data_IF_732687718060
#
_entry.id   IF_732687718060
#
_cell.length_a   1.000
_cell.length_b   1.000
_cell.length_c   1.000
_cell.angle_alpha   90.00
_cell.angle_beta   90.00
_cell.angle_gamma   90.00
#
_symmetry.space_group_name_H-M   'P 1'
#
loop_
_entity.id
_entity.type
_entity.pdbx_description
1 polymer ?
#
# COMPACT_ATOMS: atom_id res chain seq x y z
N UNK A 1 4.26 2.59 -12.20
CA UNK A 1 2.50 2.35 -12.08
C UNK A 1 2.67 3.53 -12.41
N UNK A 2 0.98 3.72 -13.91
CA UNK A 2 0.51 4.61 -14.72
C UNK A 2 -0.26 5.62 -13.82
N UNK A 3 -0.11 7.19 -14.01
CA UNK A 3 -0.50 8.15 -13.15
C UNK A 3 -2.20 7.91 -13.40
N UNK A 4 -3.41 8.13 -12.52
CA UNK A 4 -4.72 7.72 -12.52
C UNK A 4 -5.46 9.09 -12.04
N UNK A 5 -6.42 9.32 -12.36
CA UNK A 5 -7.20 10.80 -11.72
C UNK A 5 -8.58 9.77 -10.62
N UNK A 6 -8.79 8.60 -11.17
CA UNK A 6 -9.66 8.13 -10.29
C UNK A 6 -8.61 7.17 -8.83
N UNK A 7 -9.54 7.04 -7.72
CA UNK A 7 -8.88 7.00 -6.63
C UNK A 7 -8.82 5.53 -6.26
N UNK A 8 -9.77 4.96 -6.68
CA UNK A 8 -10.08 3.56 -6.86
C UNK A 8 -8.63 2.72 -7.72
N UNK A 9 -8.98 2.87 -8.33
CA UNK A 9 -8.00 2.60 -10.19
C UNK A 9 -6.10 2.87 -9.01
N UNK A 10 -6.09 4.07 -8.63
CA UNK A 10 -4.87 4.61 -8.54
C UNK A 10 -4.16 3.48 -6.90
N UNK A 11 -5.13 3.55 -5.97
CA UNK A 11 -4.92 2.60 -4.88
C UNK A 11 -5.08 1.25 -5.22
N UNK A 12 -5.53 0.59 -6.40
CA UNK A 12 -5.42 -0.36 -6.96
C UNK A 12 -3.85 -0.75 -7.09
N UNK A 13 -3.52 0.10 -7.81
CA UNK A 13 -1.70 -0.16 -8.34
C UNK A 13 -0.94 -0.31 -7.52
N UNK A 14 -1.04 1.10 -6.32
CA UNK A 14 -0.62 1.04 -5.30
C UNK A 14 -0.33 -0.15 -4.95
N UNK A 15 -1.37 -0.42 -3.84
CA UNK A 15 -1.53 -1.98 -3.73
C UNK A 15 -0.99 -3.52 -4.21
N UNK A 16 -1.37 -3.41 -5.23
CA UNK A 16 -0.73 -4.46 -6.15
C UNK A 16 1.42 -3.92 -5.99
N UNK A 17 1.51 -3.08 -6.00
CA UNK A 17 3.04 -2.66 -6.32
C UNK A 17 3.35 -2.97 -4.72
N UNK A 18 2.86 -2.57 -3.58
CA UNK A 18 3.40 -2.93 -2.14
C UNK A 18 3.64 -4.20 -1.75
N UNK A 19 2.86 -4.95 -2.57
CA UNK A 19 3.03 -6.37 -2.59
C UNK A 19 3.69 -7.08 -2.95
N UNK A 20 4.05 -6.89 -4.32
CA UNK A 20 5.17 -7.41 -5.97
C UNK A 20 6.79 -7.21 -5.11
N UNK A 21 6.86 -8.05 -4.14
CA UNK A 21 8.39 -8.47 -3.94
C UNK A 21 8.63 -8.94 -3.79
N UNK A 22 10.32 -9.88 -4.36
CA UNK A 22 10.73 -11.20 -4.71
C UNK A 22 12.09 -11.02 -3.75
N UNK A 23 12.41 -12.01 -3.26
CA UNK A 23 14.10 -12.30 -2.53
C UNK A 23 14.88 -12.41 -3.63
N UNK A 24 14.40 -12.82 -4.03
CA UNK A 24 15.39 -13.13 -5.81
C UNK A 24 16.03 -11.95 -6.36
N UNK A 25 15.24 -10.82 -5.85
CA UNK A 25 15.70 -9.59 -6.57
C UNK A 25 17.29 -9.32 -5.90
N UNK A 26 18.22 -8.48 -6.76
CA UNK A 26 19.10 -8.29 -5.97
C UNK A 26 19.20 -7.21 -5.33
N UNK A 27 17.99 -6.39 -5.30
CA UNK A 27 17.22 -4.63 -4.82
C UNK A 27 17.91 -5.32 -3.45
N UNK A 28 17.91 -4.22 -2.93
CA UNK A 28 17.93 -4.41 -0.87
C UNK A 28 16.63 -3.46 -0.84
N UNK A 29 15.77 -4.58 0.37
CA UNK A 29 14.48 -4.39 0.89
C UNK A 29 13.92 -3.11 0.84
N UNK A 30 14.68 -2.09 1.08
CA UNK A 30 14.18 -0.68 1.52
C UNK A 30 13.72 -0.02 -0.18
N UNK A 31 14.52 -0.58 -1.11
CA UNK A 31 14.33 -0.29 -2.20
C UNK A 31 12.91 -0.67 -3.40
N UNK A 32 12.12 -1.45 -2.41
CA UNK A 32 11.37 -2.04 -3.17
C UNK A 32 9.68 -0.95 -2.62
N UNK A 33 10.22 0.00 -1.70
CA UNK A 33 9.17 1.24 -1.50
C UNK A 33 9.13 2.65 -2.14
N UNK A 34 10.43 2.24 -2.87
CA UNK A 34 11.30 3.62 -4.03
C UNK A 34 9.50 3.85 -4.91
N UNK A 35 8.96 3.43 -5.53
CA UNK A 35 8.14 3.04 -6.52
C UNK A 35 6.23 3.48 -5.69
N UNK A 36 6.45 3.57 -4.30
CA UNK A 36 5.40 3.70 -3.90
C UNK A 36 5.61 5.23 -3.44
N UNK A 37 6.61 5.57 -2.79
CA UNK A 37 7.51 7.07 -2.46
C UNK A 37 7.25 7.79 -4.06
N UNK A 38 7.20 7.46 -4.77
CA UNK A 38 7.42 8.27 -6.41
C UNK A 38 6.03 8.92 -6.86
N UNK A 39 5.10 8.46 -5.94
CA UNK A 39 3.92 8.60 -5.98
C UNK A 39 3.28 9.15 -4.74
N UNK A 40 3.95 9.60 -3.44
CA UNK A 40 3.21 10.04 -2.78
C UNK A 40 3.16 11.47 -3.13
N UNK A 41 2.30 12.13 -2.38
CA UNK A 41 1.82 13.89 -2.36
C UNK A 41 3.05 14.94 -2.63
N UNK A 42 3.41 15.52 -3.82
CA UNK A 42 4.71 16.31 -4.24
C UNK A 42 4.73 16.94 -3.44
N UNK A 43 3.59 18.04 -2.70
CA UNK A 43 3.61 18.67 -1.78
C UNK A 43 5.10 18.42 -0.36
N UNK A 44 4.88 17.10 -0.28
CA UNK A 44 5.68 16.64 0.51
C UNK A 44 5.46 16.90 2.03
N UNK A 45 4.16 17.39 2.67
CA UNK A 45 3.96 17.56 3.62
C UNK A 45 3.72 15.73 4.22
N UNK A 46 3.13 15.22 4.02
CA UNK A 46 2.63 13.70 4.34
C UNK A 46 4.05 12.56 4.34
N UNK A 47 5.16 12.82 3.04
CA UNK A 47 6.11 11.98 3.10
C UNK A 47 6.59 11.48 4.30
N UNK A 48 7.07 12.20 5.25
CA UNK A 48 7.30 11.44 6.45
C UNK A 48 6.80 10.30 7.05
N UNK A 49 5.60 10.78 7.01
CA UNK A 49 4.45 9.83 7.58
C UNK A 49 4.39 8.56 6.66
N UNK A 50 4.33 9.00 5.49
CA UNK A 50 4.18 7.86 4.70
C UNK A 50 5.52 6.69 4.53
N UNK A 51 6.44 7.26 4.60
CA UNK A 51 7.89 6.50 5.04
C UNK A 51 7.63 5.90 5.99
N UNK A 52 7.13 6.00 7.46
CA UNK A 52 6.75 5.27 8.26
C UNK A 52 5.80 4.56 8.51
N UNK A 53 4.44 4.37 7.58
CA UNK A 53 3.95 3.65 7.34
C UNK A 53 4.27 2.45 6.65
N UNK A 54 5.04 2.94 5.36
CA UNK A 54 5.58 1.97 4.54
C UNK A 54 6.34 0.44 5.26
N UNK A 55 7.39 1.19 6.21
CA UNK A 55 8.59 0.46 7.29
C UNK A 55 7.41 -0.60 7.80
N UNK A 56 6.12 -0.60 7.94
CA UNK A 56 5.56 -1.27 8.58
C UNK A 56 4.70 -2.30 7.65
N UNK A 57 4.82 -2.51 6.48
CA UNK A 57 3.99 -3.22 5.19
C UNK A 57 5.44 -3.99 4.52
N UNK A 58 6.40 -3.70 4.62
CA UNK A 58 7.42 -4.27 4.33
C UNK A 58 8.07 -5.58 5.86
N UNK A 59 9.09 -6.64 5.04
CA UNK A 59 10.05 -7.61 6.09
C UNK A 59 11.01 -6.36 6.40
N UNK A 60 11.40 -7.00 7.73
CA UNK A 60 12.32 -6.22 8.45
C UNK A 60 13.39 -6.79 7.19
N UNK A 61 14.74 -6.56 8.03
CA UNK A 61 16.08 -6.93 7.16
C UNK A 61 16.25 -8.55 7.68
N UNK A 62 16.58 -8.59 8.76
CA UNK A 62 16.31 -9.76 9.50
C UNK A 62 15.22 -11.26 8.81
N UNK A 63 14.01 -10.48 8.68
CA UNK A 63 12.82 -11.19 8.21
C UNK A 63 13.34 -11.61 6.66
N UNK A 64 13.87 -10.64 5.82
CA UNK A 64 14.15 -10.68 4.61
C UNK A 64 15.35 -11.62 4.31
N UNK A 65 16.61 -11.39 5.11
CA UNK A 65 17.38 -12.84 4.93
C UNK A 65 16.50 -13.63 5.62
N UNK A 66 16.19 -14.24 5.86
CA UNK A 66 15.40 -15.47 6.56
C UNK A 66 14.66 -15.87 5.14
N UNK A 67 13.47 -15.05 4.64
CA UNK A 67 12.80 -15.88 3.68
C UNK A 67 14.03 -15.65 2.51
N UNK A 68 14.51 -15.20 1.90
CA UNK A 68 15.93 -15.30 0.96
C UNK A 68 16.48 -16.93 0.97
N UNK A 69 16.62 -17.21 1.82
CA UNK A 69 16.78 -18.58 2.37
C UNK A 69 15.64 -19.68 1.36
N UNK A 70 14.63 -19.43 1.48
CA UNK A 70 13.47 -19.72 0.95
C UNK A 70 13.06 -19.16 -0.43
N UNK A 71 13.85 -18.53 -1.40
CA UNK A 71 13.48 -18.15 -2.29
C UNK A 71 11.94 -16.70 -2.22
N UNK A 72 11.57 -16.58 -1.16
CA UNK A 72 10.35 -16.25 -1.32
C UNK A 72 9.71 -14.98 -1.68
N UNK A 73 8.63 -15.08 -2.28
CA UNK A 73 7.93 -14.27 -3.16
C UNK A 73 6.97 -13.41 -2.64
N UNK A 74 6.27 -12.73 -2.70
CA UNK A 74 4.87 -12.32 -2.19
C UNK A 74 4.26 -11.35 -3.43
N UNK A 75 2.72 -11.72 -3.52
CA UNK A 75 2.37 -10.67 -4.36
C UNK A 75 0.59 -11.02 -3.28
N UNK A 76 -0.43 -9.81 -4.16
CA UNK A 76 -1.72 -9.28 -3.52
C UNK A 76 -2.91 -9.46 -4.68
N UNK A 77 -3.92 -10.56 -4.29
CA UNK A 77 -5.10 -10.82 -4.93
C UNK A 77 -6.16 -9.96 -4.55
N UNK A 78 -6.32 -8.17 -5.12
CA UNK A 78 -7.68 -7.47 -4.33
C UNK A 78 -8.73 -8.02 -4.87
N UNK A 79 -9.62 -8.35 -3.99
CA UNK A 79 -10.92 -9.02 -4.09
C UNK A 79 -12.07 -7.57 -4.08
N UNK A 80 -11.38 -6.80 -3.41
CA UNK A 80 -12.25 -5.61 -3.07
C UNK A 80 -11.74 -4.46 -2.69
N UNK A 81 -12.05 -3.23 -3.54
CA UNK A 81 -11.45 -1.94 -3.96
C UNK A 81 -12.66 -0.61 -3.53
N UNK A 82 -12.64 0.01 -2.57
CA UNK A 82 -13.85 1.23 -2.57
C UNK A 82 -13.54 1.79 -1.28
N UNK A 83 -13.80 3.53 -1.48
CA UNK A 83 -14.47 4.43 -0.75
C UNK A 83 -15.12 3.96 0.22
N UNK A 84 -14.51 3.96 1.85
CA UNK A 84 -15.45 2.96 2.97
C UNK A 84 -16.60 4.03 3.04
N UNK A 85 -17.68 3.33 3.70
CA UNK A 85 -18.57 3.55 4.31
C UNK A 85 -19.02 5.28 5.09
N UNK A 86 -17.91 5.06 6.20
CA UNK A 86 -17.58 5.54 6.99
C UNK A 86 -16.85 7.19 6.67
N UNK A 87 -15.79 6.86 5.24
CA UNK A 87 -14.96 7.98 4.81
C UNK A 87 -15.86 9.32 4.90
N UNK A 88 -17.25 9.65 4.26
CA UNK A 88 -18.04 10.91 3.97
C UNK A 88 -18.05 11.38 5.58
N UNK A 89 -18.13 10.61 6.97
CA UNK A 89 -18.82 11.01 7.99
C UNK A 89 -17.62 11.50 8.39
N UNK A 90 -16.11 10.52 8.20
CA UNK A 90 -14.59 11.15 8.79
C UNK A 90 -14.26 12.54 8.39
N UNK A 91 -14.42 12.66 6.75
CA UNK A 91 -14.41 13.48 6.39
C UNK A 91 -14.81 15.05 6.28
N UNK A 92 -16.44 14.91 6.69
CA UNK A 92 -17.30 16.02 7.76
C UNK A 92 -16.66 16.10 8.71
N UNK A 93 -16.64 15.76 9.69
CA UNK A 93 -15.82 15.84 11.15
C UNK A 93 -14.66 16.28 11.29
N UNK A 94 -13.98 16.41 9.85
CA UNK A 94 -12.53 16.41 10.14
C UNK A 94 -12.25 17.88 10.27
N UNK A 95 -11.22 18.55 11.06
CA UNK A 95 -10.61 19.30 11.77
C UNK A 95 -10.46 20.60 9.87
N UNK A 96 -10.76 21.83 10.35
CA UNK A 96 -11.24 23.14 9.06
C UNK A 96 -9.33 23.09 8.32
N UNK A 97 -9.21 22.66 7.53
CA UNK A 97 -8.23 22.86 6.81
C UNK A 97 -7.13 21.49 6.98
N UNK A 98 -7.80 20.31 7.45
CA UNK A 98 -6.93 19.28 8.02
C UNK A 98 -7.23 18.46 6.71
N UNK A 99 -7.27 18.87 5.72
CA UNK A 99 -7.90 17.44 4.30
C UNK A 99 -8.11 18.53 3.24
N UNK A 100 -6.46 18.48 2.17
CA UNK A 100 -6.65 19.10 0.92
C UNK A 100 -7.99 18.85 0.07
N UNK A 101 -8.72 19.45 -0.45
CA UNK A 101 -9.74 19.37 -1.26
C UNK A 101 -9.33 18.01 -2.48
N UNK A 102 -10.35 17.25 -2.50
CA UNK A 102 -9.73 15.68 -3.37
C UNK A 102 -9.29 14.47 -2.00
N UNK A 103 -8.94 14.86 -1.26
CA UNK A 103 -8.33 14.15 -0.14
C UNK A 103 -9.24 12.96 -0.05
N UNK A 104 -9.17 11.52 -0.44
CA UNK A 104 -10.42 10.33 0.07
C UNK A 104 -9.65 9.27 1.03
N UNK A 105 -10.27 8.80 1.65
CA UNK A 105 -10.13 7.16 1.97
C UNK A 105 -10.19 6.03 0.37
N UNK A 106 -9.43 5.38 0.76
CA UNK A 106 -9.33 4.09 -0.09
C UNK A 106 -9.43 2.25 0.68
N UNK A 107 -10.14 1.51 1.11
CA UNK A 107 -9.96 0.51 1.63
C UNK A 107 -9.61 -0.48 0.61
N UNK A 108 -8.65 -1.29 0.77
CA UNK A 108 -8.37 -2.55 0.43
C UNK A 108 -8.66 -3.66 0.87
N UNK A 109 -9.52 -4.53 0.73
CA UNK A 109 -9.86 -5.93 0.52
C UNK A 109 -8.66 -7.21 -0.05
N UNK A 110 -8.05 -8.08 0.24
CA UNK A 110 -7.11 -8.86 -0.87
C UNK A 110 -6.77 -9.89 -0.27
N UNK A 111 -6.30 -10.99 -0.98
CA UNK A 111 -5.43 -12.09 -0.19
C UNK A 111 -4.33 -12.07 -0.47
N UNK A 112 -3.01 -11.95 0.23
CA UNK A 112 -2.32 -11.64 0.40
C UNK A 112 -1.23 -13.56 -0.07
N UNK A 113 -0.36 -13.32 -0.71
CA UNK A 113 0.38 -15.03 -1.17
C UNK A 113 1.82 -15.11 -0.96
N UNK A 114 2.31 -15.40 -0.30
CA UNK A 114 3.52 -15.94 -0.12
C UNK A 114 3.79 -17.27 -0.25
N UNK A 115 4.93 -17.60 -1.30
CA UNK A 115 5.33 -18.66 -1.98
C UNK A 115 7.08 -18.54 -2.36
N UNK A 116 7.30 -19.65 -1.98
CA UNK A 116 8.99 -20.23 -1.70
C UNK A 116 9.18 -21.47 -2.04
N UNK A 117 10.47 -21.88 -1.25
CA UNK A 117 10.80 -23.44 -1.63
C UNK A 117 11.21 -23.58 -0.46
N UNK A 118 10.91 -24.92 0.13
CA UNK A 118 11.68 -25.58 1.39
C UNK A 118 11.74 -27.18 1.13
N UNK A 119 13.10 -27.38 1.56
CA UNK A 119 13.54 -28.51 1.52
C UNK A 119 13.21 -29.58 -0.15
N UNK A 120 13.45 -28.39 -1.30
CA UNK A 120 13.43 -28.34 -2.23
C UNK A 120 12.12 -28.67 -3.30
N UNK A 121 10.99 -28.39 -1.99
CA UNK A 121 9.24 -28.29 -2.51
C UNK A 121 8.79 -27.28 -2.43
N UNK A 122 7.95 -26.55 -2.98
CA UNK A 122 7.44 -25.46 -3.31
C UNK A 122 6.27 -25.44 -2.23
N UNK A 123 6.50 -24.19 -1.67
CA UNK A 123 5.29 -23.91 -0.26
C UNK A 123 4.54 -22.83 -0.59
N UNK A 124 3.11 -22.67 -0.97
CA UNK A 124 2.99 -21.47 -0.62
C UNK A 124 1.13 -21.19 -0.21
N UNK A 125 1.39 -20.27 0.99
CA UNK A 125 0.31 -19.68 2.19
C UNK A 125 -0.29 -18.76 1.94
N UNK A 126 -1.22 -18.32 2.23
CA UNK A 126 -2.47 -17.46 1.38
C UNK A 126 -3.18 -16.67 3.02
N UNK A 127 -3.05 -15.47 2.98
CA UNK A 127 -3.73 -14.55 4.29
C UNK A 127 -4.85 -13.71 3.86
N UNK A 128 -5.84 -13.50 4.56
CA UNK A 128 -6.88 -12.57 3.68
C UNK A 128 -6.01 -10.88 4.46
N UNK A 129 -6.32 -9.92 4.02
CA UNK A 129 -5.78 -8.68 4.28
C UNK A 129 -6.44 -7.47 4.32
N UNK A 130 -6.78 -6.53 4.44
CA UNK A 130 -7.67 -5.69 4.64
C UNK A 130 -6.47 -4.27 5.33
N UNK A 131 -6.31 -3.19 4.12
CA UNK A 131 -6.17 -1.76 4.82
C UNK A 131 -6.68 -0.34 4.06
N UNK A 132 -6.16 0.43 4.68
CA UNK A 132 -7.14 1.69 4.12
C UNK A 132 -5.78 2.77 3.52
N UNK A 133 -5.86 3.18 2.77
CA UNK A 133 -5.16 4.20 1.84
C UNK A 133 -5.85 5.45 1.97
N UNK A 134 -5.44 6.63 2.44
CA UNK A 134 -5.46 7.83 2.19
C UNK A 134 -4.64 8.58 1.00
N UNK A 135 -5.54 8.99 0.58
CA UNK A 135 -5.29 9.41 -1.51
C UNK A 135 -5.77 10.60 -1.56
N UNK A 136 -5.03 11.64 -2.12
CA UNK A 136 -5.43 12.93 -2.79
C UNK A 136 -5.60 12.81 -4.29
N UNK A 137 -6.50 13.75 -5.03
CA UNK A 137 -6.69 13.54 -6.19
C UNK A 137 -7.32 14.89 -6.42
N UNK A 138 -8.03 15.07 -7.73
CA UNK A 138 -8.43 16.51 -8.31
C UNK A 138 -9.10 17.01 -6.72
N UNK A 139 -9.85 18.58 -6.73
CA UNK A 139 -9.08 19.22 -7.69
C UNK A 139 -7.35 20.07 -7.28
N UNK A 140 -7.01 19.20 -6.05
CA UNK A 140 -5.45 19.76 -5.35
C UNK A 140 -4.64 19.35 -6.38
N UNK A 141 -4.40 17.72 -7.11
CA UNK A 141 -3.99 17.46 -8.12
C UNK A 141 -4.89 17.51 -9.31
N UNK A 142 -3.75 17.44 -10.46
CA UNK A 142 -4.71 16.78 -12.25
C UNK A 142 -4.83 14.87 -12.16
N UNK A 143 -4.00 14.30 -11.02
CA UNK A 143 -3.71 12.85 -10.99
C UNK A 143 -3.79 12.43 -9.74
N UNK A 144 -4.32 11.49 -9.00
CA UNK A 144 -4.12 11.01 -7.55
C UNK A 144 -2.57 10.95 -7.15
N UNK A 145 -2.29 11.15 -5.64
CA UNK A 145 -1.51 11.35 -4.78
C UNK A 145 -1.40 10.22 -4.19
N UNK A 146 -0.51 9.87 -2.92
CA UNK A 146 -0.54 8.59 -1.88
C UNK A 146 -0.19 9.50 -0.60
N UNK A 147 -0.81 9.72 0.17
CA UNK A 147 -0.72 10.72 1.58
C UNK A 147 -0.80 9.52 2.90
N UNK A 148 -0.75 8.75 2.97
CA UNK A 148 -1.14 7.61 4.29
C UNK A 148 -1.38 6.33 3.62
N UNK A 149 -0.72 5.57 4.44
CA UNK A 149 -1.14 4.10 4.56
C UNK A 149 -1.82 3.64 6.24
N UNK A 150 -3.09 3.08 6.22
CA UNK A 150 -3.59 2.46 7.58
C UNK A 150 -2.96 1.45 7.65
N UNK A 151 -2.40 1.13 9.01
CA UNK A 151 -2.08 -0.08 9.56
C UNK A 151 -3.16 -1.70 8.94
N UNK A 152 -2.40 -2.84 8.75
CA UNK A 152 -2.77 -3.65 8.04
C UNK A 152 -3.50 -4.58 9.14
N UNK A 153 -4.36 -4.80 8.61
CA UNK A 153 -5.76 -5.50 9.59
C UNK A 153 -6.64 -4.48 10.27
N UNK A 154 -6.92 -3.60 10.13
CA UNK A 154 -7.51 -2.29 10.73
C UNK A 154 -8.23 -1.48 9.77
N UNK A 155 -8.69 -1.61 8.53
CA UNK A 155 -9.45 -0.72 7.81
C UNK A 155 -10.67 -0.06 7.99
N UNK A 156 -10.78 1.49 7.60
CA UNK A 156 -12.04 2.05 7.33
C UNK A 156 -12.51 0.90 6.81
N UNK A 157 -14.36 1.32 7.32
CA UNK A 157 -15.26 0.62 6.81
C UNK A 157 -16.44 0.98 5.98
#
# INVERSE_FOLDING_TARGET
>A
MAASDDPVTFARAVATTLFAWDTTDRRPVDAHRDPIIAVGDPAGIETPGLVADLALYLPTAEAWKLLSGYSTRQWLDITAAAVPASWPGIAANAPAGSLAPGTTAVTIDGIRHRAGTWEGEHVHDKFTVAFTMFVVCGPTHPTCHLLRLGALDTPLR
#
